data_IF_042754209011
#
_entry.id   IF_042754209011
#
_cell.length_a   1.000
_cell.length_b   1.000
_cell.length_c   1.000
_cell.angle_alpha   90.00
_cell.angle_beta   90.00
_cell.angle_gamma   90.00
#
_symmetry.space_group_name_H-M   'P 1'
#
loop_
_entity.id
_entity.type
_entity.pdbx_description
1 polymer ?
#
# COMPACT_ATOMS: atom_id res chain seq x y z
N UNK A 1 -50.16 27.22 23.90
CA UNK A 1 -48.55 26.74 23.99
C UNK A 1 -48.21 25.00 23.88
N UNK A 2 -48.81 24.48 23.46
CA UNK A 2 -48.12 22.81 23.42
C UNK A 2 -47.63 22.30 21.95
N UNK A 3 -47.86 23.06 20.68
CA UNK A 3 -47.04 23.13 19.37
C UNK A 3 -45.89 23.55 19.39
N UNK A 4 -45.28 24.37 20.36
CA UNK A 4 -43.71 24.64 20.43
C UNK A 4 -42.46 23.59 20.27
N UNK A 5 -42.88 22.71 21.57
CA UNK A 5 -42.37 21.72 21.89
C UNK A 5 -41.62 20.68 20.73
N UNK A 6 -42.92 20.47 19.79
CA UNK A 6 -42.26 19.73 19.02
C UNK A 6 -41.92 19.89 17.90
N UNK A 7 -41.98 21.12 17.40
CA UNK A 7 -40.99 21.75 16.41
C UNK A 7 -39.77 21.93 16.55
N UNK A 8 -38.53 21.79 17.96
CA UNK A 8 -37.55 22.02 18.09
C UNK A 8 -37.44 20.31 18.40
N UNK A 9 -38.19 19.39 18.77
CA UNK A 9 -37.35 17.86 18.67
C UNK A 9 -37.44 17.13 17.32
N UNK A 10 -38.33 17.64 16.02
CA UNK A 10 -38.18 17.68 14.73
C UNK A 10 -36.62 18.28 14.15
N UNK A 11 -36.38 19.15 14.91
CA UNK A 11 -35.07 19.82 14.18
C UNK A 11 -33.51 19.31 14.64
N UNK A 12 -33.87 18.70 15.40
CA UNK A 12 -32.77 17.78 16.35
C UNK A 12 -32.32 16.37 15.81
N UNK A 13 -33.49 16.14 15.04
CA UNK A 13 -33.48 14.52 14.13
C UNK A 13 -33.28 15.23 12.56
N UNK A 14 -32.66 15.47 12.41
CA UNK A 14 -32.44 16.20 10.57
C UNK A 14 -31.05 16.63 10.57
N UNK A 15 -29.94 16.67 11.85
CA UNK A 15 -28.73 16.34 11.71
C UNK A 15 -28.58 14.84 11.78
N UNK A 16 -28.41 13.97 10.68
CA UNK A 16 -28.13 12.63 10.27
C UNK A 16 -26.36 13.54 9.55
N UNK A 17 -25.50 13.03 10.71
CA UNK A 17 -24.39 13.21 10.36
C UNK A 17 -24.29 12.19 9.13
N UNK A 18 -23.82 12.86 8.04
CA UNK A 18 -23.16 12.49 7.31
C UNK A 18 -21.58 12.07 7.49
N UNK A 19 -21.23 10.85 8.65
CA UNK A 19 -20.33 10.43 8.77
C UNK A 19 -19.63 9.96 7.79
N UNK A 20 -19.16 10.61 6.62
CA UNK A 20 -18.42 10.00 5.47
C UNK A 20 -17.52 8.64 5.89
N UNK A 21 -18.23 7.05 6.16
CA UNK A 21 -16.90 6.38 6.59
C UNK A 21 -16.20 6.25 5.54
N UNK A 22 -14.85 6.77 5.88
CA UNK A 22 -13.82 6.46 4.80
C UNK A 22 -13.38 5.61 4.76
N UNK A 23 -13.51 4.86 3.71
CA UNK A 23 -13.33 3.53 3.27
C UNK A 23 -12.11 3.10 3.28
N UNK A 24 -11.69 1.59 4.41
CA UNK A 24 -9.83 1.31 4.06
C UNK A 24 -10.02 0.92 2.84
N UNK A 25 -8.31 1.49 2.52
CA UNK A 25 -7.98 1.49 1.45
C UNK A 25 -6.56 1.00 1.30
N UNK A 26 -6.45 -0.12 0.23
CA UNK A 26 -5.14 -0.85 -0.18
C UNK A 26 -4.51 -0.18 -1.35
N UNK A 27 -3.42 -0.21 -1.10
CA UNK A 27 -2.01 0.29 -1.60
C UNK A 27 -1.60 -0.79 -2.85
N UNK A 28 -0.99 -0.80 -3.72
CA UNK A 28 0.16 -1.74 -4.33
C UNK A 28 1.49 -0.60 -4.41
N UNK A 29 2.24 -0.60 -3.89
CA UNK A 29 3.57 0.36 -4.70
C UNK A 29 4.48 -0.79 -5.49
N UNK A 30 5.17 -0.47 -6.30
CA UNK A 30 6.24 -1.24 -7.66
C UNK A 30 7.60 -0.64 -7.15
N UNK A 31 8.78 -1.05 -6.58
CA UNK A 31 9.96 -0.88 -6.99
C UNK A 31 10.91 -1.37 -7.76
N UNK A 32 11.73 -0.85 -8.33
CA UNK A 32 13.10 -2.02 -9.01
C UNK A 32 13.83 -1.69 -8.17
N UNK A 33 14.72 -2.92 -7.91
CA UNK A 33 15.30 -3.11 -7.46
C UNK A 33 16.87 -2.72 -7.42
N UNK A 34 17.15 -2.26 -8.92
CA UNK A 34 18.22 -1.64 -9.28
C UNK A 34 17.97 -0.13 -8.34
N UNK A 35 17.05 0.72 -8.73
CA UNK A 35 16.95 1.68 -8.27
C UNK A 35 17.06 1.77 -6.37
N UNK A 36 16.55 1.00 -6.07
CA UNK A 36 16.74 1.14 -4.27
C UNK A 36 17.98 0.95 -4.00
N UNK A 37 18.98 0.01 -4.86
CA UNK A 37 20.53 -0.64 -4.49
C UNK A 37 21.33 0.69 -4.83
N UNK A 38 20.78 1.39 -5.69
CA UNK A 38 21.54 2.68 -5.55
C UNK A 38 21.19 3.93 -5.00
N UNK A 39 20.25 4.13 -4.53
CA UNK A 39 20.00 4.66 -3.01
C UNK A 39 20.62 4.42 -1.76
N UNK A 40 21.11 3.41 -1.83
CA UNK A 40 21.38 2.33 -0.69
C UNK A 40 20.43 2.24 0.18
N UNK A 41 19.06 1.74 -0.19
CA UNK A 41 17.98 1.50 0.30
C UNK A 41 17.93 0.26 -0.29
N UNK A 42 16.62 -0.22 1.03
CA UNK A 42 15.94 -1.72 0.87
C UNK A 42 14.72 -1.18 0.86
N UNK A 43 13.74 -2.21 0.37
CA UNK A 43 12.02 -2.34 0.55
C UNK A 43 12.06 -2.49 2.26
N UNK A 44 12.65 -3.36 2.83
CA UNK A 44 12.22 -3.85 4.23
C UNK A 44 12.24 -2.50 5.08
N UNK A 45 13.33 -1.46 4.97
CA UNK A 45 13.58 0.11 5.24
C UNK A 45 12.19 0.84 4.86
N UNK A 46 11.87 0.86 3.75
CA UNK A 46 10.65 1.37 3.29
C UNK A 46 9.98 1.19 4.14
N UNK A 47 9.48 -0.65 4.20
CA UNK A 47 8.75 -1.16 4.91
C UNK A 47 8.53 -0.47 6.44
N UNK A 48 9.34 -0.31 6.91
CA UNK A 48 10.12 0.19 8.35
C UNK A 48 9.02 1.20 8.69
N UNK A 49 9.25 2.27 7.38
CA UNK A 49 8.83 3.70 7.90
C UNK A 49 7.36 3.69 7.76
N UNK A 50 6.58 2.98 6.94
CA UNK A 50 5.07 2.80 7.23
C UNK A 50 4.34 1.57 8.06
N UNK A 51 5.14 0.93 8.58
CA UNK A 51 4.68 -0.05 9.66
C UNK A 51 4.32 -0.13 10.69
N UNK A 52 4.84 2.00 11.09
CA UNK A 52 4.38 2.34 12.44
C UNK A 52 2.99 2.60 12.42
N UNK A 53 2.63 3.36 11.64
CA UNK A 53 1.19 3.80 11.51
C UNK A 53 0.25 3.10 10.03
N UNK A 54 0.86 1.49 9.22
CA UNK A 54 -0.19 1.24 8.81
C UNK A 54 0.11 -0.42 8.72
N UNK A 55 -0.65 -1.21 8.38
CA UNK A 55 -0.61 -2.44 7.82
C UNK A 55 0.02 -2.33 6.59
N UNK A 56 1.43 -3.15 6.36
CA UNK A 56 2.44 -3.50 5.40
C UNK A 56 2.54 -4.98 5.05
N UNK A 57 2.66 -5.35 3.76
CA UNK A 57 3.23 -7.13 3.13
C UNK A 57 4.21 -6.59 2.14
N UNK A 58 5.70 -7.01 2.00
CA UNK A 58 6.16 -7.00 1.27
C UNK A 58 7.21 -8.08 0.40
N UNK A 59 7.47 -8.22 -0.43
CA UNK A 59 7.04 -9.00 -1.68
C UNK A 59 8.07 -8.88 -2.55
N UNK A 60 9.16 -9.64 -2.72
CA UNK A 60 10.66 -10.01 -3.19
C UNK A 60 10.73 -10.47 -4.97
N UNK A 61 10.35 -9.94 -5.32
CA UNK A 61 10.81 -10.77 -7.00
C UNK A 61 12.04 -10.81 -7.16
N UNK A 62 12.33 -11.27 -8.73
CA UNK A 62 13.62 -11.07 -9.80
C UNK A 62 14.21 -9.58 -9.68
N UNK A 63 13.30 -8.92 -10.18
CA UNK A 63 14.12 -7.32 -10.51
C UNK A 63 12.79 -6.17 -10.28
N UNK A 64 11.38 -6.99 -9.75
CA UNK A 64 10.63 -6.21 -9.12
C UNK A 64 10.73 -6.29 -7.64
N UNK A 65 10.25 -5.04 -6.65
CA UNK A 65 9.74 -5.51 -5.36
C UNK A 65 8.42 -4.58 -5.06
N UNK A 66 7.77 -5.14 -4.18
CA UNK A 66 6.11 -4.74 -4.06
C UNK A 66 5.98 -4.30 -2.38
N UNK A 67 5.70 -3.68 -2.27
CA UNK A 67 4.94 -3.29 -1.06
C UNK A 67 3.39 -3.06 -1.15
N UNK A 68 2.53 -3.48 -0.06
CA UNK A 68 1.28 -3.65 -0.10
C UNK A 68 0.80 -2.54 0.96
N UNK A 69 0.08 -1.39 1.32
CA UNK A 69 -0.11 -1.05 2.82
C UNK A 69 -1.47 -0.81 2.27
N UNK A 70 -2.35 -1.22 3.50
CA UNK A 70 -3.69 -1.18 4.20
C UNK A 70 -3.72 -0.06 5.03
N UNK A 71 -4.66 1.28 4.51
CA UNK A 71 -5.02 2.42 5.75
C UNK A 71 -6.24 1.73 5.88
N UNK A 72 -6.51 2.09 7.25
CA UNK A 72 -7.79 1.54 7.55
C UNK A 72 -8.93 2.67 7.32
N UNK A 73 -8.62 3.74 7.61
CA UNK A 73 -9.16 4.92 7.11
C UNK A 73 -8.64 6.18 6.28
N UNK A 74 -8.98 5.92 4.96
CA UNK A 74 -8.55 6.61 4.53
C UNK A 74 -8.75 7.79 3.08
N UNK A 75 -8.63 8.87 3.27
CA UNK A 75 -9.62 10.12 2.55
C UNK A 75 -8.66 10.51 1.14
N UNK A 76 -7.29 10.13 1.06
CA UNK A 76 -6.26 10.13 -0.56
C UNK A 76 -6.48 9.03 -0.92
N UNK A 77 -6.07 9.15 -2.14
CA UNK A 77 -5.78 8.35 -3.61
C UNK A 77 -4.22 7.83 -3.16
N UNK A 78 -4.26 7.28 -4.68
CA UNK A 78 -2.69 6.61 -5.01
C UNK A 78 -1.53 7.86 -5.33
N UNK A 79 -2.53 8.69 -6.10
CA UNK A 79 -1.33 9.90 -6.18
C UNK A 79 -0.83 10.81 -4.98
N UNK A 80 -1.53 10.86 -3.99
CA UNK A 80 -1.71 11.16 -2.66
C UNK A 80 -0.56 10.78 -1.64
N UNK A 81 -0.59 8.96 -1.97
CA UNK A 81 0.30 8.35 -1.13
C UNK A 81 1.64 8.92 -1.75
N UNK A 82 1.98 8.82 -2.91
CA UNK A 82 2.90 9.01 -3.90
C UNK A 82 4.07 10.24 -3.27
N UNK A 83 3.09 10.95 -2.80
CA UNK A 83 3.92 12.41 -2.21
C UNK A 83 4.49 12.24 -0.34
N UNK A 84 4.77 10.92 0.45
CA UNK A 84 4.73 10.27 1.45
C UNK A 84 6.11 10.98 0.95
N UNK A 85 6.87 11.11 2.05
CA UNK A 85 8.31 11.40 2.51
C UNK A 85 9.07 10.14 2.64
N UNK A 86 10.11 9.37 2.20
CA UNK A 86 10.76 8.28 2.49
C UNK A 86 11.97 9.11 2.92
N UNK A 87 12.80 8.60 4.29
CA UNK A 87 14.12 9.00 4.86
C UNK A 87 15.00 8.16 4.30
N UNK A 88 15.84 8.54 3.56
CA UNK A 88 17.07 7.47 3.13
C UNK A 88 18.44 7.83 4.60
N UNK A 89 19.60 6.80 4.50
CA UNK A 89 20.21 6.61 5.15
C UNK A 89 21.23 7.95 5.52
N UNK A 90 21.66 8.71 4.57
CA UNK A 90 21.86 10.19 4.74
C UNK A 90 21.31 11.26 4.85
N UNK A 91 19.51 11.26 5.56
CA UNK A 91 18.88 12.05 5.78
C UNK A 91 18.82 12.76 4.69
N UNK A 92 18.50 12.40 3.31
CA UNK A 92 17.91 13.20 2.55
C UNK A 92 16.35 12.08 2.96
N UNK A 93 15.20 13.18 2.29
CA UNK A 93 13.78 12.81 2.09
C UNK A 93 13.87 12.65 0.73
N UNK A 94 12.90 12.01 0.65
CA UNK A 94 12.53 11.71 -1.22
C UNK A 94 10.93 11.30 -0.94
N UNK A 95 10.31 11.89 -1.92
CA UNK A 95 9.24 11.28 -2.29
C UNK A 95 8.95 9.84 -2.92
N UNK A 96 8.00 9.35 -2.44
CA UNK A 96 7.89 7.70 -2.68
C UNK A 96 7.76 7.70 -3.91
N UNK A 97 7.03 8.50 -4.66
CA UNK A 97 6.69 8.46 -6.20
C UNK A 97 8.05 8.88 -6.90
N UNK A 98 9.09 9.15 -6.26
CA UNK A 98 10.17 8.95 -7.27
C UNK A 98 11.42 7.59 -7.11
N UNK A 99 10.93 7.27 -6.33
CA UNK A 99 11.52 5.72 -5.89
C UNK A 99 11.02 4.63 -6.48
N UNK A 100 9.64 4.97 -6.31
CA UNK A 100 8.36 3.44 -6.81
C UNK A 100 8.22 4.09 -8.32
N UNK A 101 8.45 2.73 -8.98
CA UNK A 101 7.82 3.17 -10.47
C UNK A 101 6.60 3.47 -10.90
N UNK A 102 5.99 2.61 -9.69
CA UNK A 102 4.22 2.41 -9.78
C UNK A 102 3.59 2.38 -8.17
N UNK A 103 2.56 3.61 -7.85
CA UNK A 103 1.45 3.56 -7.07
C UNK A 103 0.31 3.34 -7.54
N UNK A 104 -0.49 2.04 -7.26
CA UNK A 104 -1.68 1.52 -7.46
C UNK A 104 -2.94 1.91 -6.23
N UNK A 105 -4.21 2.20 -6.46
CA UNK A 105 -5.13 1.99 -5.65
C UNK A 105 -6.13 0.48 -5.96
N UNK A 106 -5.65 0.11 -5.25
CA UNK A 106 -6.38 -1.89 -5.67
C UNK A 106 -7.94 -1.68 -4.81
N UNK A 107 -8.20 -0.66 -4.04
CA UNK A 107 -8.75 -1.09 -3.04
C UNK A 107 -10.49 -1.60 -4.00
N UNK A 108 -10.76 -1.25 -4.95
CA UNK A 108 -11.73 -1.67 -5.56
C UNK A 108 -11.25 -2.76 -6.81
N UNK A 109 -10.14 -3.38 -6.54
CA UNK A 109 -9.93 -4.65 -7.40
C UNK A 109 -8.99 -5.54 -6.76
N UNK A 110 -9.11 -6.00 -5.14
CA UNK A 110 -8.83 -6.64 -4.37
C UNK A 110 -8.52 -8.26 -4.72
N UNK A 111 -9.30 -8.86 -6.07
CA UNK A 111 -9.71 -10.04 -6.57
C UNK A 111 -8.40 -9.83 -7.59
N UNK A 112 -7.68 -9.09 -9.03
CA UNK A 112 -6.59 -8.61 -9.17
C UNK A 112 -5.13 -8.46 -8.13
N UNK A 113 -5.49 -7.57 -7.23
CA UNK A 113 -4.45 -7.88 -5.86
C UNK A 113 -3.69 -9.40 -5.28
N UNK A 114 -4.80 -10.12 -5.32
CA UNK A 114 -4.96 -11.72 -5.07
C UNK A 114 -4.17 -12.55 -5.99
N UNK A 115 -4.41 -12.24 -7.38
CA UNK A 115 -4.16 -12.67 -8.70
C UNK A 115 -2.28 -12.56 -8.54
N UNK A 116 -2.13 -10.89 -8.06
CA UNK A 116 -0.85 -10.56 -8.35
C UNK A 116 0.42 -11.20 -7.33
N UNK A 117 -0.45 -11.05 -6.09
CA UNK A 117 0.40 -11.78 -5.49
C UNK A 117 0.65 -13.08 -5.25
N UNK A 118 -0.57 -14.02 -5.49
CA UNK A 118 -0.20 -15.14 -6.03
C UNK A 118 0.93 -15.90 -7.22
N UNK A 119 1.16 -15.03 -8.52
CA UNK A 119 1.89 -15.04 -9.02
C UNK A 119 3.48 -14.71 -8.88
N UNK A 120 3.30 -13.53 -7.90
CA UNK A 120 4.36 -13.17 -7.39
C UNK A 120 5.18 -14.26 -6.41
N UNK A 121 4.35 -14.96 -4.97
CA UNK A 121 4.59 -16.36 -4.71
C UNK A 121 5.04 -17.58 -5.09
N UNK A 122 4.49 -17.62 -6.35
CA UNK A 122 4.89 -18.70 -7.57
C UNK A 122 5.61 -18.82 -7.94
N UNK A 123 6.09 -17.54 -8.47
CA UNK A 123 7.73 -17.43 -9.43
C UNK A 123 8.65 -17.40 -8.24
N UNK A 124 8.91 -17.06 -7.09
CA UNK A 124 9.45 -17.54 -5.92
C UNK A 124 9.86 -18.81 -5.57
N UNK A 125 8.71 -19.48 -5.01
CA UNK A 125 8.48 -21.13 -5.41
C UNK A 125 9.50 -21.82 -6.20
N UNK A 126 8.87 -21.87 -7.85
CA UNK A 126 9.71 -22.18 -8.82
C UNK A 126 11.15 -21.86 -8.80
N UNK A 127 11.48 -20.56 -8.60
CA UNK A 127 13.07 -20.31 -8.51
C UNK A 127 13.55 -21.00 -7.24
N UNK A 128 13.44 -21.31 -5.90
CA UNK A 128 13.81 -22.16 -4.97
C UNK A 128 14.16 -23.67 -5.86
N UNK A 129 12.98 -24.47 -6.20
CA UNK A 129 12.78 -25.60 -6.36
C UNK A 129 14.48 -25.74 -7.63
N UNK A 130 14.38 -25.27 -8.78
CA UNK A 130 15.14 -25.29 -9.70
C UNK A 130 16.62 -24.90 -9.00
N UNK A 131 16.92 -23.62 -8.07
CA UNK A 131 18.34 -24.06 -7.33
C UNK A 131 18.33 -25.50 -6.75
N UNK A 132 17.33 -26.29 -6.11
CA UNK A 132 17.66 -27.57 -5.50
C UNK A 132 17.94 -28.46 -6.28
N UNK A 133 17.67 -28.36 -7.64
CA UNK A 133 17.58 -29.76 -8.82
C UNK A 133 18.41 -28.81 -9.99
N UNK A 134 19.80 -28.64 -9.86
CA UNK A 134 20.38 -28.07 -10.96
C UNK A 134 19.91 -29.13 -12.44
N UNK A 135 19.03 -28.91 -13.04
CA UNK A 135 19.44 -29.95 -14.17
C UNK A 135 21.09 -29.92 -14.76
N UNK A 136 21.29 -31.25 -14.86
CA UNK A 136 22.64 -31.69 -15.37
C UNK A 136 23.13 -31.08 -16.71
N UNK A 137 24.13 -30.16 -16.97
CA UNK A 137 24.49 -29.71 -17.95
C UNK A 137 24.59 -30.77 -19.19
N UNK A 138 24.13 -31.17 -20.16
CA UNK A 138 24.56 -31.55 -21.46
C UNK A 138 25.74 -31.91 -21.57
#
# INVERSE_FOLDING_TARGET
MKSLGILVIALFLSVSVFANETEPKTFLVLFKSKELKSLNTSLKEIQSQFSSAFKTRSYSGNSELALIIDIPKCEFDACFLGQFLISLDEGEDIRLQEIAFRVVDMTANKRSLDTYITAFEESQQKKKNDKRNPTPAP
#
